data_IF_092815071121
#
_entry.id   IF_092815071121
#
_cell.length_a   1.000
_cell.length_b   1.000
_cell.length_c   1.000
_cell.angle_alpha   90.00
_cell.angle_beta   90.00
_cell.angle_gamma   90.00
#
_symmetry.space_group_name_H-M   'P 1'
#
loop_
_entity.id
_entity.type
_entity.pdbx_description
1 polymer ?
#
# COMPACT_ATOMS: atom_id res chain seq x y z
N UNK A 1 14.57 -15.95 -0.56
CA UNK A 1 15.02 -16.94 -0.67
C UNK A 1 16.40 -16.59 -1.31
N UNK A 2 17.65 -17.36 -0.93
CA UNK A 2 19.04 -16.65 -1.28
C UNK A 2 19.34 -17.39 -2.41
N UNK A 3 19.89 -16.87 -3.70
CA UNK A 3 20.51 -18.06 -4.81
C UNK A 3 21.17 -19.93 -3.92
N UNK A 4 21.84 -19.76 -2.82
CA UNK A 4 22.60 -20.37 -2.24
C UNK A 4 21.47 -21.84 -1.95
N UNK A 5 20.19 -20.99 -1.08
CA UNK A 5 18.96 -21.89 -0.46
C UNK A 5 18.53 -22.43 -1.75
N UNK A 6 17.95 -21.73 -2.70
CA UNK A 6 17.43 -22.59 -3.92
C UNK A 6 18.18 -23.09 -4.52
N UNK A 7 19.60 -23.43 -4.23
CA UNK A 7 20.52 -24.57 -5.29
C UNK A 7 20.53 -25.76 -4.23
N UNK A 8 20.62 -25.61 -3.39
CA UNK A 8 20.76 -26.42 -1.75
C UNK A 8 19.61 -27.66 -1.69
N UNK A 9 18.01 -27.20 -2.19
CA UNK A 9 16.73 -27.69 -2.42
C UNK A 9 16.67 -28.02 -3.97
N UNK A 10 17.49 -27.62 -5.08
CA UNK A 10 17.74 -28.49 -6.22
C UNK A 10 16.54 -27.54 -7.42
N UNK A 11 16.25 -26.15 -6.91
CA UNK A 11 15.57 -25.36 -7.75
C UNK A 11 16.56 -24.90 -8.65
N UNK A 12 16.09 -24.62 -10.01
CA UNK A 12 16.45 -24.07 -10.95
C UNK A 12 17.20 -22.10 -10.66
N UNK A 13 17.87 -21.85 -10.52
CA UNK A 13 18.45 -20.46 -10.21
C UNK A 13 18.30 -19.56 -11.77
N UNK A 14 17.71 -18.43 -12.21
CA UNK A 14 18.05 -17.69 -13.00
C UNK A 14 18.37 -16.13 -12.08
N UNK A 15 19.36 -15.43 -12.38
CA UNK A 15 20.17 -14.05 -12.50
C UNK A 15 19.24 -13.37 -13.19
N UNK A 16 18.28 -12.62 -12.75
CA UNK A 16 18.07 -11.53 -13.22
C UNK A 16 18.55 -10.44 -13.33
N UNK A 17 19.65 -9.97 -14.92
CA UNK A 17 20.34 -9.24 -14.67
C UNK A 17 19.29 -7.36 -15.01
N UNK A 18 18.94 -6.66 -13.76
CA UNK A 18 18.41 -5.29 -13.75
C UNK A 18 19.53 -4.63 -14.61
N UNK A 19 18.68 -3.79 -15.44
CA UNK A 19 18.72 -2.83 -16.80
C UNK A 19 19.66 -1.50 -15.64
N UNK A 20 20.90 -1.77 -16.58
CA UNK A 20 21.72 -0.03 -15.82
C UNK A 20 21.11 1.12 -16.87
N UNK A 21 20.14 1.92 -16.53
CA UNK A 21 20.00 3.12 -17.21
C UNK A 21 20.54 4.02 -15.95
N UNK A 22 21.02 4.84 -16.29
CA UNK A 22 21.91 6.06 -15.58
C UNK A 22 20.96 6.98 -15.54
N UNK A 23 20.43 7.62 -14.63
CA UNK A 23 19.32 8.56 -13.96
C UNK A 23 19.73 10.33 -14.41
N UNK A 24 19.10 10.80 -15.14
CA UNK A 24 19.32 12.52 -14.79
C UNK A 24 19.05 13.40 -14.16
N UNK A 25 17.94 12.68 -13.45
CA UNK A 25 17.33 13.36 -12.56
C UNK A 25 17.41 12.47 -11.37
N UNK A 26 17.91 12.73 -9.76
CA UNK A 26 17.90 11.80 -8.58
C UNK A 26 16.75 11.88 -7.47
N UNK A 27 15.90 10.82 -7.08
CA UNK A 27 14.51 10.93 -6.88
C UNK A 27 14.36 11.69 -5.83
N UNK A 28 15.53 12.38 -4.83
CA UNK A 28 15.09 13.86 -4.18
C UNK A 28 14.91 15.07 -5.04
N UNK A 29 15.51 15.17 -6.43
CA UNK A 29 14.68 16.42 -6.77
C UNK A 29 13.81 16.18 -7.66
N UNK A 30 13.10 15.39 -7.59
CA UNK A 30 11.69 15.10 -8.05
C UNK A 30 10.43 16.19 -7.51
N UNK A 31 10.12 17.15 -8.09
CA UNK A 31 8.83 17.96 -7.37
C UNK A 31 7.82 17.70 -6.63
N UNK A 32 7.24 17.70 -5.88
CA UNK A 32 6.10 17.00 -5.09
C UNK A 32 4.96 17.81 -6.08
N UNK A 33 4.98 18.70 -6.28
CA UNK A 33 3.78 19.24 -6.30
C UNK A 33 4.31 19.70 -8.47
N UNK A 34 2.66 19.28 -8.92
CA UNK A 34 2.57 18.98 -10.36
C UNK A 34 2.73 20.55 -11.19
N UNK A 35 2.74 21.85 -10.19
CA UNK A 35 2.49 23.00 -10.95
C UNK A 35 4.11 23.47 -10.75
N UNK A 36 4.96 23.20 -10.45
CA UNK A 36 6.41 23.15 -10.66
C UNK A 36 7.10 22.35 -11.58
N UNK A 37 6.04 21.76 -12.51
CA UNK A 37 6.76 20.45 -13.21
C UNK A 37 6.79 21.28 -14.65
N UNK A 38 7.64 21.71 -15.45
CA UNK A 38 8.15 21.78 -16.73
C UNK A 38 7.65 20.71 -17.76
N UNK A 39 7.33 20.84 -18.81
CA UNK A 39 7.52 20.03 -19.56
C UNK A 39 8.99 19.55 -20.10
N UNK A 40 10.31 20.12 -19.83
CA UNK A 40 11.51 19.39 -19.73
C UNK A 40 11.74 18.28 -18.94
N UNK A 41 10.76 17.64 -18.10
CA UNK A 41 10.85 16.21 -17.53
C UNK A 41 10.44 15.68 -18.15
N UNK A 42 10.05 15.61 -19.54
CA UNK A 42 9.94 14.75 -21.02
C UNK A 42 10.99 14.09 -21.42
N UNK A 43 12.41 14.96 -21.19
CA UNK A 43 13.43 14.97 -21.94
C UNK A 43 14.50 13.54 -20.71
N UNK A 44 13.79 13.97 -19.66
CA UNK A 44 14.97 13.38 -18.28
C UNK A 44 14.48 12.10 -18.33
N UNK A 45 15.79 11.35 -17.29
CA UNK A 45 15.22 10.04 -17.04
C UNK A 45 15.12 10.49 -15.50
N UNK A 46 14.12 9.62 -14.81
CA UNK A 46 14.01 9.67 -13.21
C UNK A 46 14.83 8.55 -12.84
N UNK A 47 15.41 8.53 -11.60
CA UNK A 47 15.97 7.49 -10.62
C UNK A 47 14.33 6.98 -9.74
N UNK A 48 14.33 5.79 -9.71
CA UNK A 48 13.00 5.19 -8.76
C UNK A 48 13.97 5.26 -7.46
N UNK A 49 12.93 5.75 -6.48
CA UNK A 49 13.88 6.08 -4.96
C UNK A 49 14.30 4.82 -3.86
N UNK A 50 13.76 3.53 -4.56
CA UNK A 50 14.14 2.43 -4.47
C UNK A 50 15.45 1.98 -4.61
N UNK A 51 16.33 2.76 -5.56
CA UNK A 51 17.41 2.29 -6.47
C UNK A 51 18.27 1.31 -6.56
N UNK A 52 16.52 0.19 -6.95
CA UNK A 52 17.02 -1.12 -7.64
C UNK A 52 17.25 -1.99 -6.17
N UNK A 53 17.31 -1.21 -4.68
CA UNK A 53 17.28 -2.12 -3.62
C UNK A 53 15.90 -2.79 -2.53
N UNK A 54 14.72 -2.62 -4.03
CA UNK A 54 13.81 -3.61 -3.45
C UNK A 54 13.52 -4.96 -3.97
N UNK A 55 12.87 -5.65 -3.30
CA UNK A 55 12.57 -7.13 -3.87
C UNK A 55 11.54 -6.62 -5.09
N UNK A 56 11.23 -5.46 -5.72
CA UNK A 56 10.13 -5.26 -6.81
C UNK A 56 11.38 -5.90 -8.12
N UNK A 57 11.07 -5.99 -8.66
CA UNK A 57 11.21 -6.42 -10.44
C UNK A 57 11.61 -4.61 -10.34
N UNK A 58 12.63 -3.87 -9.98
CA UNK A 58 12.46 -2.36 -9.93
C UNK A 58 13.90 -2.25 -11.27
N UNK A 59 13.52 -1.53 -12.39
CA UNK A 59 13.80 -0.99 -13.15
C UNK A 59 15.13 -0.04 -12.70
N UNK A 60 15.14 0.77 -11.95
CA UNK A 60 15.82 1.71 -11.58
C UNK A 60 15.84 2.89 -11.70
N UNK A 61 15.19 3.53 -13.18
CA UNK A 61 14.77 4.47 -13.94
C UNK A 61 13.72 4.32 -14.69
N UNK A 62 13.04 5.69 -14.86
CA UNK A 62 12.20 5.60 -15.60
C UNK A 62 11.76 7.07 -16.23
N UNK A 63 11.03 6.96 -16.88
CA UNK A 63 10.65 8.41 -18.24
C UNK A 63 9.08 8.04 -18.44
N UNK A 64 8.63 9.33 -18.22
CA UNK A 64 7.39 10.07 -18.11
C UNK A 64 6.92 10.37 -19.61
N UNK A 65 5.88 9.44 -20.30
CA UNK A 65 5.40 9.90 -21.69
C UNK A 65 4.75 11.43 -21.55
N UNK A 66 4.58 12.29 -22.83
CA UNK A 66 3.52 13.07 -22.90
C UNK A 66 2.26 13.19 -22.34
N UNK A 67 1.56 11.93 -22.59
CA UNK A 67 -0.13 11.71 -22.37
C UNK A 67 0.13 11.46 -21.14
N UNK A 68 1.22 10.88 -19.82
CA UNK A 68 0.96 11.19 -18.62
C UNK A 68 1.37 12.14 -17.94
N UNK A 69 2.17 12.93 -18.76
CA UNK A 69 2.53 14.27 -18.16
C UNK A 69 0.89 15.07 -18.14
N UNK A 70 -0.06 15.22 -19.01
CA UNK A 70 -1.24 15.69 -19.51
C UNK A 70 -2.09 15.33 -18.42
N UNK A 71 -2.03 13.65 -18.25
CA UNK A 71 -2.77 13.14 -16.93
C UNK A 71 -2.90 13.66 -15.54
N UNK A 72 -1.70 13.49 -15.49
CA UNK A 72 -0.85 13.91 -13.69
C UNK A 72 -1.47 15.81 -13.92
N UNK A 73 -1.40 16.92 -14.59
CA UNK A 73 -1.88 17.88 -14.86
C UNK A 73 -3.10 17.92 -14.54
N UNK A 74 -3.92 17.91 -15.63
CA UNK A 74 -5.33 17.43 -15.69
C UNK A 74 -6.09 16.97 -14.29
N UNK A 75 -5.53 16.45 -13.55
CA UNK A 75 -5.62 15.92 -12.39
C UNK A 75 -5.11 16.01 -11.11
N UNK A 76 -4.52 17.53 -11.53
CA UNK A 76 -3.54 17.77 -10.65
C UNK A 76 -2.75 16.72 -9.25
N UNK A 77 -1.68 15.74 -9.75
CA UNK A 77 -1.41 14.75 -9.40
C UNK A 77 -0.22 15.25 -9.23
N UNK A 78 0.47 14.67 -8.58
CA UNK A 78 2.34 14.67 -8.60
C UNK A 78 3.04 13.56 -9.03
N UNK A 79 3.89 14.12 -9.69
CA UNK A 79 4.64 13.01 -10.52
C UNK A 79 5.11 11.46 -9.36
N UNK A 80 5.22 10.48 -9.58
CA UNK A 80 5.11 9.25 -9.41
C UNK A 80 7.17 9.54 -9.03
N UNK A 81 7.16 9.09 -7.49
CA UNK A 81 8.94 9.16 -7.31
C UNK A 81 9.52 7.46 -7.75
N UNK A 82 8.57 6.63 -7.65
CA UNK A 82 8.48 4.96 -8.02
C UNK A 82 8.36 4.64 -9.19
N UNK A 83 9.43 3.79 -9.99
CA UNK A 83 9.07 3.14 -11.07
C UNK A 83 8.03 2.21 -11.32
N UNK A 84 7.46 2.21 -12.38
CA UNK A 84 5.86 1.43 -12.67
C UNK A 84 6.12 -0.11 -11.91
N UNK A 85 6.96 -0.91 -11.77
CA UNK A 85 6.62 -1.72 -10.80
C UNK A 85 7.23 -2.00 -9.36
N UNK A 86 7.88 -1.22 -8.88
CA UNK A 86 7.21 -0.80 -7.24
C UNK A 86 6.18 -0.21 -7.43
N UNK A 87 5.64 0.94 -7.98
CA UNK A 87 4.40 1.22 -7.42
C UNK A 87 3.18 0.02 -7.91
N UNK A 88 3.54 -1.09 -8.78
CA UNK A 88 2.26 -1.69 -8.99
C UNK A 88 2.37 -2.57 -7.58
N UNK A 89 3.59 -2.98 -6.80
CA UNK A 89 3.73 -4.14 -5.92
C UNK A 89 2.87 -2.96 -4.96
N UNK A 90 3.60 -1.82 -3.95
CA UNK A 90 2.93 -1.25 -3.17
C UNK A 90 1.56 -1.26 -3.40
N UNK A 91 0.87 -1.21 -4.26
CA UNK A 91 -0.62 -1.13 -4.49
C UNK A 91 -1.17 -2.66 -4.46
N UNK A 92 -0.45 -3.93 -5.03
CA UNK A 92 -0.80 -5.04 -4.27
C UNK A 92 -0.76 -5.03 -2.84
N UNK A 93 0.40 -4.72 -2.11
CA UNK A 93 0.59 -4.85 -1.22
C UNK A 93 -0.50 -4.21 0.05
N UNK A 94 -1.84 -2.93 -0.24
CA UNK A 94 -2.48 -2.72 0.21
C UNK A 94 -3.46 -3.41 -0.03
N UNK A 95 -3.95 -4.35 -0.56
CA UNK A 95 -4.56 -5.17 -1.03
C UNK A 95 -4.95 -6.17 0.08
N UNK A 96 -6.11 -6.46 0.62
CA UNK A 96 -6.40 -7.41 1.84
C UNK A 96 -5.76 -9.23 1.07
N UNK A 97 -5.71 -9.42 2.43
CA UNK A 97 -4.93 -11.22 1.84
C UNK A 97 -6.21 -11.83 1.18
N UNK A 98 -5.56 -12.88 0.68
CA UNK A 98 -6.52 -14.33 0.23
C UNK A 98 -7.53 -15.15 1.64
N UNK A 99 -6.65 -14.95 2.55
CA UNK A 99 -6.69 -15.85 3.95
C UNK A 99 -8.04 -15.41 4.83
N UNK A 100 -9.16 -15.59 4.63
CA UNK A 100 -10.12 -15.35 5.68
C UNK A 100 -9.91 -15.86 7.40
N UNK A 101 -10.36 -14.58 7.90
CA UNK A 101 -9.80 -15.46 9.69
C UNK A 101 -11.40 -15.14 10.54
N UNK A 102 -11.63 -16.14 11.27
CA UNK A 102 -12.80 -15.97 11.86
C UNK A 102 -12.61 -14.83 13.50
N UNK A 103 -12.95 -13.60 13.41
CA UNK A 103 -13.05 -12.66 14.55
C UNK A 103 -14.66 -12.85 14.72
N UNK A 104 -14.60 -11.56 16.05
CA UNK A 104 -15.58 -11.08 16.38
C UNK A 104 -15.42 -9.42 16.71
N UNK A 105 -16.42 -9.13 17.06
CA UNK A 105 -16.72 -7.34 17.45
C UNK A 105 -15.95 -7.27 18.20
N UNK A 106 -15.08 -6.27 18.01
CA UNK A 106 -14.05 -5.70 19.19
C UNK A 106 -14.72 -4.34 19.70
N UNK A 107 -15.94 -4.12 19.49
CA UNK A 107 -16.39 -3.24 19.95
C UNK A 107 -16.88 -3.01 21.98
N UNK A 108 -16.39 -3.37 22.34
CA UNK A 108 -16.90 -3.59 23.78
C UNK A 108 -17.71 -2.18 24.13
N UNK A 109 -18.99 -1.84 24.09
CA UNK A 109 -20.35 -1.03 24.22
C UNK A 109 -19.41 0.18 24.52
N UNK A 110 -18.52 0.88 25.18
CA UNK A 110 -18.49 2.25 25.62
C UNK A 110 -16.92 2.51 24.87
N UNK A 111 -16.40 1.47 25.06
CA UNK A 111 -14.67 1.14 23.93
C UNK A 111 -14.61 0.07 23.32
N UNK A 112 -13.19 0.00 22.32
CA UNK A 112 -12.89 -1.23 21.75
C UNK A 112 -12.45 -2.02 22.76
N UNK A 113 -12.36 -2.97 22.73
CA UNK A 113 -11.39 -4.17 23.45
C UNK A 113 -9.70 -3.81 23.72
N UNK A 114 -9.02 -3.18 22.95
CA UNK A 114 -7.66 -2.64 23.05
C UNK A 114 -7.86 -1.23 24.03
N UNK A 115 -9.12 -0.71 24.05
CA UNK A 115 -9.42 0.67 25.26
C UNK A 115 -8.31 2.16 24.81
N UNK A 116 -8.55 1.87 23.07
CA UNK A 116 -7.56 2.93 22.77
C UNK A 116 -8.38 3.48 22.45
N UNK A 117 -9.77 3.27 21.37
CA UNK A 117 -10.45 3.91 20.65
C UNK A 117 -12.02 3.81 21.83
N UNK A 118 -12.68 5.30 21.85
CA UNK A 118 -14.05 5.31 22.73
C UNK A 118 -14.89 5.68 21.62
N UNK A 119 -15.65 4.53 21.48
CA UNK A 119 -16.87 4.76 20.51
C UNK A 119 -17.83 5.69 20.59
N UNK A 120 -18.49 6.19 19.30
CA UNK A 120 -19.10 7.53 19.63
C UNK A 120 -20.51 7.98 19.90
N UNK A 121 -21.12 6.62 19.18
CA UNK A 121 -22.48 5.99 19.48
C UNK A 121 -22.64 5.15 20.12
N UNK A 122 -23.77 5.02 20.68
CA UNK A 122 -24.41 3.78 21.12
C UNK A 122 -25.18 2.38 20.15
N UNK A 123 -24.61 1.35 20.16
CA UNK A 123 -24.91 0.66 19.22
C UNK A 123 -26.68 -0.22 19.49
N UNK A 124 -27.05 0.05 18.33
CA UNK A 124 -28.41 -0.78 18.64
C UNK A 124 -28.98 -2.03 19.36
N UNK A 125 -27.67 -3.07 19.04
CA UNK A 125 -27.90 -4.23 19.42
C UNK A 125 -27.29 -5.24 20.50
N UNK A 126 -26.33 -4.35 21.04
CA UNK A 126 -25.96 -4.24 22.20
C UNK A 126 -25.93 -2.80 23.10
N UNK A 127 -26.20 -2.78 24.45
CA UNK A 127 -26.14 -1.36 25.25
C UNK A 127 -24.60 -1.46 25.33
N UNK A 128 -24.47 -1.60 26.76
CA UNK A 128 -23.05 -1.56 26.74
C UNK A 128 -22.23 -3.16 26.94
N UNK A 129 -22.30 -4.06 26.94
CA UNK A 129 -22.12 -5.25 26.80
C UNK A 129 -21.83 -5.57 25.26
N UNK A 130 -20.40 -6.66 25.42
CA UNK A 130 -19.50 -6.58 24.43
C UNK A 130 -20.19 -7.29 23.58
N UNK A 131 -20.23 -6.81 22.20
CA UNK A 131 -21.03 -7.33 21.40
C UNK A 131 -20.87 -9.31 20.76
N UNK A 132 -21.58 -9.70 20.75
CA UNK A 132 -21.57 -11.00 20.82
C UNK A 132 -21.20 -11.57 18.86
N UNK A 133 -21.30 -10.95 18.03
CA UNK A 133 -21.27 -11.21 16.50
C UNK A 133 -19.60 -11.80 15.94
N UNK A 134 -20.03 -12.91 15.70
CA UNK A 134 -18.83 -13.11 14.55
C UNK A 134 -19.11 -13.40 13.67
N UNK A 135 -18.07 -12.83 12.73
CA UNK A 135 -17.60 -12.80 11.12
C UNK A 135 -16.67 -13.38 10.65
N UNK A 136 -16.40 -13.55 9.90
CA UNK A 136 -15.16 -13.70 8.66
C UNK A 136 -14.48 -12.50 7.97
N UNK A 137 -13.29 -12.59 8.51
CA UNK A 137 -12.74 -11.38 7.49
C UNK A 137 -10.87 -11.41 6.86
N UNK A 138 -10.35 -10.32 6.44
CA UNK A 138 -9.44 -10.36 5.67
C UNK A 138 -8.08 -10.30 6.45
N UNK A 139 -9.01 -9.98 7.56
CA UNK A 139 -7.99 -8.83 8.37
C UNK A 139 -7.28 -10.10 9.78
N UNK A 140 -5.89 -10.00 9.75
CA UNK A 140 -5.15 -11.23 10.66
C UNK A 140 -5.01 -10.97 11.66
N UNK A 141 -5.22 -11.91 13.11
CA UNK A 141 -5.59 -11.36 14.37
C UNK A 141 -4.69 -10.92 15.28
N UNK A 142 -3.53 -10.76 14.40
CA UNK A 142 -2.39 -10.33 14.25
C UNK A 142 -2.40 -9.03 14.81
N UNK A 143 -2.59 -8.35 13.70
CA UNK A 143 -2.82 -6.77 13.36
C UNK A 143 -3.89 -6.26 14.42
N UNK A 144 -3.69 -4.42 14.54
CA UNK A 144 -4.11 -3.79 15.57
C UNK A 144 -5.08 -2.83 15.17
N UNK A 145 -5.90 -3.13 14.00
CA UNK A 145 -6.59 -2.64 13.53
C UNK A 145 -8.02 -2.56 14.37
N UNK A 146 -8.88 -1.92 14.66
CA UNK A 146 -10.02 -2.24 15.52
C UNK A 146 -11.51 -3.01 14.41
N UNK A 147 -12.46 -3.49 14.53
CA UNK A 147 -12.86 -4.25 14.16
C UNK A 147 -14.55 -4.42 14.03
N UNK A 148 -15.47 -3.63 13.63
CA UNK A 148 -16.60 -3.67 13.71
C UNK A 148 -17.25 -4.63 13.07
N UNK A 149 -18.66 -5.18 13.71
CA UNK A 149 -19.55 -5.91 13.01
C UNK A 149 -20.28 -4.52 11.69
N UNK A 150 -20.97 -4.78 10.86
CA UNK A 150 -21.78 -4.17 10.32
C UNK A 150 -22.41 -3.40 10.88
N UNK A 151 -23.43 -3.98 11.56
CA UNK A 151 -24.17 -3.04 12.97
C UNK A 151 -23.69 -1.80 13.52
N UNK A 152 -22.60 -2.08 13.88
CA UNK A 152 -21.74 -1.30 14.68
C UNK A 152 -20.92 -0.29 14.01
N UNK A 153 -20.40 -0.85 12.93
CA UNK A 153 -19.69 0.27 11.85
C UNK A 153 -20.42 1.31 11.70
N UNK A 154 -21.65 0.88 11.05
CA UNK A 154 -22.65 1.94 10.54
C UNK A 154 -22.84 2.63 11.77
N UNK A 155 -23.33 2.56 12.72
CA UNK A 155 -23.80 2.95 14.03
C UNK A 155 -22.84 4.16 14.46
N UNK A 156 -21.09 3.84 14.48
CA UNK A 156 -20.05 5.05 14.13
C UNK A 156 -19.46 5.76 13.41
N UNK A 157 -20.15 5.88 11.99
CA UNK A 157 -19.54 6.46 10.92
C UNK A 157 -20.97 6.92 10.27
N UNK A 158 -21.44 7.99 11.27
CA UNK A 158 -22.74 8.30 10.73
C UNK A 158 -22.12 9.99 10.53
#
# INVERSE_FOLDING_TARGET
>A
MKKEEALAQGFNWKDTKKPQHPATIQAENIPDNIKDVDESILKEILECEHKQNCSHECAGAFKIIPQELQFLKRFNLPIPHLCVSCRHYERIKKRNTMKLYDRACTCAGEKDDSNIYKNIANHMHHSKEHCENKFQTAFAPDRKEIIYCEACYQAEVV
#
